data_IF_249996312675
#
_entry.id   IF_249996312675
#
_cell.length_a   1.000
_cell.length_b   1.000
_cell.length_c   1.000
_cell.angle_alpha   90.00
_cell.angle_beta   90.00
_cell.angle_gamma   90.00
#
_symmetry.space_group_name_H-M   'P 1'
#
loop_
_entity.id
_entity.type
_entity.pdbx_description
1 polymer ?
#
# COMPACT_ATOMS: atom_id res chain seq x y z
N UNK A 1 22.37 0.64 3.09
CA UNK A 1 22.49 0.83 1.61
C UNK A 1 21.09 0.29 0.97
N UNK A 2 20.75 0.58 0.13
CA UNK A 2 19.63 0.01 -0.53
C UNK A 2 19.73 -0.16 -2.05
N UNK A 3 19.44 -1.53 -2.08
CA UNK A 3 19.84 -2.34 -3.88
C UNK A 3 18.14 -2.56 -4.31
N UNK A 4 18.20 -2.17 -5.60
CA UNK A 4 17.10 -2.55 -6.10
C UNK A 4 17.03 -3.14 -7.51
N UNK A 5 16.65 -4.29 -7.67
CA UNK A 5 16.07 -5.48 -8.85
C UNK A 5 14.86 -5.43 -9.62
N UNK A 6 15.06 -5.60 -10.94
CA UNK A 6 13.85 -5.52 -11.80
C UNK A 6 13.76 -6.90 -12.33
N UNK A 7 12.82 -7.55 -12.57
CA UNK A 7 12.99 -9.08 -13.44
C UNK A 7 11.63 -8.83 -14.66
N UNK A 8 11.72 -9.02 -15.51
CA UNK A 8 10.64 -9.29 -16.55
C UNK A 8 9.51 -10.59 -16.24
N UNK A 9 8.27 -9.66 -16.66
CA UNK A 9 7.23 -10.88 -16.34
C UNK A 9 7.19 -11.41 -17.42
N UNK A 10 6.82 -12.46 -18.22
CA UNK A 10 6.48 -13.36 -19.33
C UNK A 10 4.47 -13.02 -19.27
N UNK A 11 4.72 -12.57 -20.74
CA UNK A 11 2.96 -11.92 -20.83
C UNK A 11 2.93 -10.69 -20.10
N UNK A 12 3.59 -10.11 -19.62
CA UNK A 12 3.01 -8.93 -19.25
C UNK A 12 4.16 -7.51 -19.53
N UNK A 13 3.60 -6.28 -19.77
CA UNK A 13 4.45 -5.42 -20.08
C UNK A 13 4.85 -4.39 -18.85
N UNK A 14 4.60 -5.00 -17.36
CA UNK A 14 5.44 -4.66 -16.30
C UNK A 14 6.51 -5.44 -15.85
N UNK A 15 7.13 -4.64 -15.74
CA UNK A 15 8.22 -5.14 -14.51
C UNK A 15 8.27 -5.46 -12.96
N UNK A 16 8.50 -6.47 -12.25
CA UNK A 16 8.92 -7.11 -11.36
C UNK A 16 9.53 -5.98 -10.37
N UNK A 17 9.47 -5.48 -9.54
CA UNK A 17 10.61 -4.77 -8.67
C UNK A 17 10.45 -5.39 -7.45
N UNK A 18 11.83 -5.29 -6.99
CA UNK A 18 12.31 -5.58 -5.55
C UNK A 18 13.41 -4.52 -5.30
N UNK A 19 12.86 -4.43 -3.84
CA UNK A 19 13.69 -3.22 -3.42
C UNK A 19 14.19 -4.06 -2.12
N UNK A 20 15.80 -4.13 -1.65
CA UNK A 20 16.17 -4.78 -0.61
C UNK A 20 16.99 -3.55 0.23
N UNK A 21 16.69 -3.48 1.32
CA UNK A 21 17.45 -2.52 2.49
C UNK A 21 17.64 -3.42 3.73
N UNK A 22 19.12 -2.67 4.35
CA UNK A 22 19.37 -3.49 5.66
C UNK A 22 19.16 -2.19 6.35
N UNK A 23 18.84 -3.10 7.67
CA UNK A 23 18.78 -1.82 8.58
C UNK A 23 18.89 -2.64 10.21
N UNK A 24 20.97 -2.55 10.77
CA UNK A 24 21.28 -3.02 11.37
C UNK A 24 20.84 -2.34 13.29
N UNK A 25 20.34 -1.62 13.07
CA UNK A 25 19.71 -0.93 14.39
C UNK A 25 18.20 -0.88 14.59
N UNK A 26 17.41 -1.37 13.60
CA UNK A 26 16.13 -1.62 13.73
C UNK A 26 15.40 -3.50 13.87
N UNK A 27 15.11 -3.70 14.92
CA UNK A 27 14.36 -4.73 15.09
C UNK A 27 13.43 -5.48 14.27
N UNK A 28 13.28 -6.59 13.96
CA UNK A 28 12.28 -6.68 12.35
C UNK A 28 10.69 -6.53 13.14
N UNK A 29 10.18 -6.85 14.56
CA UNK A 29 9.49 -6.33 15.52
C UNK A 29 8.83 -4.58 15.23
N UNK A 30 9.85 -3.85 15.12
CA UNK A 30 9.60 -2.52 15.07
C UNK A 30 9.21 -2.05 13.08
N UNK A 31 9.98 -2.54 12.57
CA UNK A 31 9.71 -2.52 11.18
C UNK A 31 8.32 -2.97 11.02
N UNK A 32 7.84 -4.14 11.21
CA UNK A 32 6.70 -4.63 10.95
C UNK A 32 5.40 -3.78 11.91
N UNK A 33 5.83 -3.52 12.77
CA UNK A 33 4.38 -2.67 13.28
C UNK A 33 4.21 -0.97 12.74
N UNK A 34 5.62 -0.33 12.43
CA UNK A 34 5.52 0.35 11.41
C UNK A 34 4.82 0.09 10.05
N UNK A 35 4.61 -0.74 9.50
CA UNK A 35 3.87 -1.33 8.46
C UNK A 35 2.84 -1.54 9.00
N UNK A 36 2.39 -1.60 9.97
CA UNK A 36 0.92 -2.11 9.79
C UNK A 36 -0.04 -1.08 10.45
N UNK A 37 0.69 0.28 11.45
CA UNK A 37 0.32 0.83 12.16
C UNK A 37 -0.34 2.23 10.55
N UNK A 38 -1.93 2.08 10.25
CA UNK A 38 -2.61 2.74 9.69
C UNK A 38 -2.14 4.49 10.14
N UNK A 39 -2.34 4.69 11.56
CA UNK A 39 -2.10 6.15 12.11
C UNK A 39 -1.08 6.94 11.60
N UNK A 40 0.01 5.59 12.17
CA UNK A 40 1.36 6.37 11.87
C UNK A 40 2.12 6.40 10.68
N UNK A 41 1.83 5.90 9.56
CA UNK A 41 1.72 6.09 8.65
C UNK A 41 2.13 7.81 7.44
N UNK A 42 0.58 8.62 7.71
CA UNK A 42 0.77 9.50 7.62
C UNK A 42 2.04 10.46 7.72
N UNK A 43 3.09 9.82 8.85
CA UNK A 43 4.13 10.67 9.01
C UNK A 43 5.50 10.48 8.46
N UNK A 44 5.10 9.22 7.74
CA UNK A 44 6.47 8.74 6.69
C UNK A 44 6.01 8.64 5.55
N UNK A 45 4.85 8.12 4.76
CA UNK A 45 4.15 8.04 3.74
C UNK A 45 4.20 9.68 2.94
N UNK A 46 5.34 10.28 2.42
CA UNK A 46 4.81 11.81 2.39
C UNK A 46 3.63 12.12 1.10
N UNK A 47 3.30 10.74 0.52
CA UNK A 47 2.27 10.65 -1.04
C UNK A 47 1.59 10.33 -0.68
N UNK A 48 0.99 9.53 0.84
CA UNK A 48 -0.50 9.14 1.17
C UNK A 48 -1.31 10.14 1.25
N UNK A 49 -2.07 10.59 -0.40
CA UNK A 49 -3.48 11.57 -0.08
C UNK A 49 -4.33 11.10 0.97
N UNK A 50 -4.57 9.43 0.84
CA UNK A 50 -5.93 9.14 1.65
C UNK A 50 -6.11 7.58 1.87
N UNK A 51 -6.21 7.04 2.99
CA UNK A 51 -6.34 5.63 3.65
C UNK A 51 -8.20 5.56 4.47
N UNK A 52 -8.24 4.50 3.43
CA UNK A 52 -9.83 4.03 4.60
C UNK A 52 -9.81 2.97 4.73
N UNK A 53 -10.30 2.25 6.25
CA UNK A 53 -10.31 1.26 6.15
C UNK A 53 -11.54 0.49 5.78
N UNK A 54 -12.08 -0.58 5.12
CA UNK A 54 -13.22 -1.24 4.25
C UNK A 54 -13.96 -1.66 5.57
N UNK A 55 -12.75 -3.03 5.87
CA UNK A 55 -13.11 -4.24 6.70
C UNK A 55 -12.46 -5.70 6.64
N UNK A 56 -12.34 -6.47 8.36
CA UNK A 56 -11.77 -7.30 7.92
C UNK A 56 -12.53 -8.80 7.21
N UNK A 57 -11.22 -9.25 6.96
CA UNK A 57 -12.25 -11.08 6.54
C UNK A 57 -11.31 -11.67 7.41
N UNK A 58 -10.74 -11.65 7.96
CA UNK A 58 -10.14 -12.68 9.48
C UNK A 58 -8.92 -11.55 10.25
N UNK A 59 -8.60 -12.13 11.43
CA UNK A 59 -7.66 -11.63 12.28
C UNK A 59 -6.08 -11.39 11.29
N UNK A 60 -5.94 -12.06 10.45
CA UNK A 60 -4.76 -11.97 9.40
C UNK A 60 -4.97 -11.30 8.32
N UNK A 61 -6.11 -10.83 7.84
CA UNK A 61 -6.60 -10.42 6.13
C UNK A 61 -7.56 -9.22 6.29
N UNK A 62 -7.49 -8.31 5.92
CA UNK A 62 -7.77 -7.01 5.79
C UNK A 62 -8.03 -6.78 3.89
N UNK A 63 -9.12 -5.60 4.26
CA UNK A 63 -9.73 -4.83 2.83
C UNK A 63 -9.43 -3.29 3.31
N UNK A 64 -8.59 -2.96 2.76
CA UNK A 64 -8.69 -1.22 2.53
C UNK A 64 -8.51 -0.44 1.28
N UNK A 65 -8.78 1.14 1.23
CA UNK A 65 -8.43 1.67 -0.05
C UNK A 65 -7.72 2.79 0.68
N UNK A 66 -6.97 3.15 -0.44
CA UNK A 66 -5.53 3.89 -0.67
C UNK A 66 -5.42 4.64 -1.89
N UNK A 67 -5.12 5.99 -1.37
CA UNK A 67 -4.88 6.50 -2.16
C UNK A 67 -3.44 7.39 -2.53
N UNK A 68 -3.30 8.03 -3.76
CA UNK A 68 -1.53 8.64 -3.46
C UNK A 68 -1.88 9.60 -4.06
N UNK A 69 -0.89 10.91 -4.01
CA UNK A 69 -1.05 12.10 -4.35
C UNK A 69 -0.57 12.08 -5.83
N UNK A 70 -0.39 12.88 -6.75
CA UNK A 70 0.45 13.34 -8.15
C UNK A 70 1.19 13.53 -7.78
N UNK A 71 2.07 13.18 -8.12
CA UNK A 71 3.75 12.96 -9.02
C UNK A 71 4.09 13.62 -10.65
N UNK A 72 3.88 15.16 -10.93
CA UNK A 72 4.22 15.56 -11.94
C UNK A 72 5.24 14.66 -13.04
N UNK A 73 5.09 14.19 -13.89
CA UNK A 73 3.50 14.19 -14.71
C UNK A 73 2.66 13.49 -14.62
N UNK A 74 2.73 12.10 -13.53
CA UNK A 74 1.70 11.04 -12.92
C UNK A 74 0.83 11.60 -12.29
N UNK A 75 -0.90 11.63 -12.97
CA UNK A 75 -1.75 11.99 -12.34
C UNK A 75 -2.38 10.80 -10.82
N UNK A 76 -2.39 11.79 -9.79
CA UNK A 76 -2.74 10.79 -8.76
C UNK A 76 -3.62 9.64 -8.79
N UNK A 77 -3.64 8.07 -8.31
CA UNK A 77 -3.68 7.11 -8.37
C UNK A 77 -4.30 6.60 -6.79
N UNK A 78 -5.32 6.00 -6.90
CA UNK A 78 -5.97 4.96 -6.15
C UNK A 78 -5.92 3.44 -6.17
N UNK A 79 -6.08 2.61 -4.89
CA UNK A 79 -6.26 1.44 -5.00
C UNK A 79 -7.27 1.03 -3.89
N UNK A 80 -8.26 -0.67 -4.28
CA UNK A 80 -8.92 -1.31 -3.28
C UNK A 80 -7.72 -1.75 -3.18
N UNK A 81 -7.29 -2.21 -1.97
CA UNK A 81 -6.10 -3.77 -1.75
C UNK A 81 -6.82 -4.84 -0.59
N UNK A 82 -6.63 -5.88 -0.74
CA UNK A 82 -6.46 -7.46 -0.04
C UNK A 82 -5.50 -6.85 0.84
N UNK A 83 -5.37 -6.75 1.94
CA UNK A 83 -4.00 -7.52 2.45
C UNK A 83 -3.61 -8.91 3.47
N UNK A 84 -2.54 -9.23 3.47
CA UNK A 84 -2.47 -10.77 4.37
C UNK A 84 -1.16 -10.58 4.76
N UNK A 85 -1.03 -10.75 6.33
CA UNK A 85 -0.01 -10.84 7.10
C UNK A 85 0.36 -12.08 7.68
N UNK A 86 1.74 -12.46 8.29
CA UNK A 86 2.02 -13.43 8.97
C UNK A 86 3.75 -13.51 9.80
N UNK A 87 3.06 -13.72 10.81
CA UNK A 87 4.67 -13.92 11.46
C UNK A 87 5.01 -15.22 12.15
N UNK A 88 6.33 -15.61 11.77
CA UNK A 88 6.62 -17.03 11.88
C UNK A 88 7.58 -17.11 12.73
N UNK A 89 7.76 -15.87 13.81
CA UNK A 89 8.60 -15.62 14.64
C UNK A 89 10.04 -15.27 13.95
N UNK A 90 10.61 -15.84 13.16
CA UNK A 90 11.73 -15.41 13.00
C UNK A 90 11.86 -14.48 11.38
N UNK A 91 10.83 -14.55 10.55
CA UNK A 91 10.81 -14.02 9.46
C UNK A 91 8.91 -13.03 9.63
N UNK A 92 8.73 -11.86 9.23
CA UNK A 92 7.61 -11.46 9.09
C UNK A 92 7.12 -10.92 7.76
N UNK A 93 5.87 -11.32 7.48
CA UNK A 93 5.66 -11.18 5.57
C UNK A 93 4.30 -10.55 5.84
N UNK A 94 4.24 -9.50 4.84
CA UNK A 94 2.74 -8.74 4.53
C UNK A 94 2.67 -9.17 2.82
N UNK A 95 1.65 -9.41 2.52
CA UNK A 95 1.12 -9.41 1.07
C UNK A 95 -0.04 -8.90 0.45
N UNK A 96 -0.41 -8.08 -0.07
CA UNK A 96 -1.10 -7.23 -0.97
C UNK A 96 -1.14 -7.64 -2.46
N UNK A 97 -2.89 -7.60 -3.02
CA UNK A 97 -3.32 -8.02 -4.25
C UNK A 97 -4.48 -6.69 -4.11
N UNK A 98 -4.67 -6.22 -5.89
CA UNK A 98 -5.68 -5.16 -5.74
C UNK A 98 -6.71 -6.24 -5.70
N UNK A 99 -8.07 -5.67 -5.48
CA UNK A 99 -9.55 -6.35 -5.20
C UNK A 99 -10.57 -5.30 -5.73
N UNK A 100 -11.86 -6.20 -6.55
CA UNK A 100 -12.67 -4.88 -6.77
C UNK A 100 -13.58 -5.33 -5.73
N UNK A 101 -14.37 -4.11 -4.75
CA UNK A 101 -15.18 -4.11 -3.71
C UNK A 101 -15.61 -2.57 -4.06
N UNK A 102 -17.24 -3.34 -4.46
CA UNK A 102 -18.45 -1.92 -4.51
C UNK A 102 -18.01 -0.58 -3.74
N UNK A 103 -17.75 -0.82 -2.47
CA UNK A 103 -17.22 0.77 -1.56
C UNK A 103 -16.29 1.40 -2.24
N UNK A 104 -15.32 0.39 -2.67
CA UNK A 104 -13.95 0.92 -3.11
C UNK A 104 -14.49 2.11 -4.66
N UNK A 105 -15.17 1.47 -5.20
CA UNK A 105 -15.90 2.33 -6.83
C UNK A 105 -16.79 3.47 -5.82
N UNK A 106 -17.59 3.79 -4.87
CA UNK A 106 -17.88 4.76 -4.48
C UNK A 106 -17.14 5.87 -4.07
N UNK A 107 -15.81 5.26 -3.33
CA UNK A 107 -15.13 6.20 -2.96
C UNK A 107 -13.91 6.76 -4.18
N UNK A 108 -13.53 6.16 -5.06
CA UNK A 108 -13.37 6.45 -5.85
C UNK A 108 -14.03 7.69 -6.85
N UNK A 109 -15.27 7.43 -7.25
CA UNK A 109 -16.08 8.17 -7.29
C UNK A 109 -16.23 10.09 -6.53
N UNK A 110 -16.33 9.31 -5.16
CA UNK A 110 -16.32 10.99 -4.35
C UNK A 110 -15.08 11.64 -4.13
N UNK A 111 -13.71 10.62 -4.14
CA UNK A 111 -12.13 11.38 -4.72
C UNK A 111 -12.28 12.44 -5.95
N UNK A 112 -13.10 11.58 -6.98
CA UNK A 112 -12.89 12.45 -8.14
C UNK A 112 -13.62 13.53 -8.18
N UNK A 113 -14.73 13.52 -7.80
CA UNK A 113 -15.54 15.07 -7.55
C UNK A 113 -15.07 15.79 -6.44
N UNK A 114 -14.46 15.29 -5.43
CA UNK A 114 -13.82 16.71 -4.24
C UNK A 114 -12.54 16.72 -5.24
N UNK A 115 -11.68 16.67 -5.96
CA UNK A 115 -10.74 17.21 -6.96
C UNK A 115 -11.38 17.97 -7.64
N UNK A 116 -12.47 17.31 -8.53
CA UNK A 116 -13.03 18.49 -9.15
C UNK A 116 -13.36 19.71 -8.73
N UNK A 117 -13.95 19.92 -7.73
CA UNK A 117 -14.45 20.94 -6.69
C UNK A 117 -13.39 21.45 -6.39
N UNK A 118 -12.21 21.50 -6.33
CA UNK A 118 -10.84 22.11 -5.18
C UNK A 118 -10.29 22.80 -6.28
N UNK A 119 -10.23 22.65 -7.88
CA UNK A 119 -9.50 23.26 -8.88
C UNK A 119 -10.15 24.41 -9.20
#
# INVERSE_FOLDING_TARGET
MITVYTQSVPCSNYQMIKAVAKFSDVSPSVAYDVLHDSSYRAHWDRHMAAQCFIGMINPNNDIGYYALTAMPPIRARDFVMQRSWLDTGDEKMICGHSVCHQVGLMLRFHERTRRENSA
#
